data_IF_983924471396
#
_entry.id   IF_983924471396
#
_cell.length_a   1.000
_cell.length_b   1.000
_cell.length_c   1.000
_cell.angle_alpha   90.00
_cell.angle_beta   90.00
_cell.angle_gamma   90.00
#
_symmetry.space_group_name_H-M   'P 1'
#
loop_
_entity.id
_entity.type
_entity.pdbx_description
1 polymer ?
#
# COMPACT_ATOMS: atom_id res chain seq x y z
N UNK A 1 -24.39 13.01 4.42
CA UNK A 1 -24.96 13.62 3.57
C UNK A 1 -24.16 14.01 2.61
N UNK A 2 -23.95 13.29 1.29
CA UNK A 2 -23.47 13.39 0.23
C UNK A 2 -23.63 15.48 -0.76
N UNK A 3 -22.23 16.22 -0.59
CA UNK A 3 -21.91 17.30 -1.13
C UNK A 3 -23.44 17.12 -2.34
N UNK A 4 -23.41 18.30 -1.52
CA UNK A 4 -24.94 19.20 -3.00
C UNK A 4 -23.60 19.70 -4.15
N UNK A 5 -23.75 18.43 -5.39
CA UNK A 5 -23.17 19.29 -6.62
C UNK A 5 -23.99 20.73 -7.20
N UNK A 6 -23.17 21.47 -7.78
CA UNK A 6 -23.58 22.91 -8.25
C UNK A 6 -23.35 23.00 -9.62
N UNK A 7 -22.15 21.88 -10.18
CA UNK A 7 -21.41 22.73 -11.20
C UNK A 7 -22.42 22.98 -12.73
N UNK A 8 -23.42 22.21 -13.11
CA UNK A 8 -24.26 22.55 -14.03
C UNK A 8 -24.94 23.81 -13.61
N UNK A 9 -24.88 24.18 -12.76
CA UNK A 9 -25.81 25.37 -12.30
C UNK A 9 -24.96 26.79 -12.86
N UNK A 10 -24.02 26.56 -12.07
CA UNK A 10 -22.66 27.60 -11.85
C UNK A 10 -21.89 27.41 -13.40
N UNK A 11 -21.81 26.48 -14.60
CA UNK A 11 -21.17 26.63 -15.71
C UNK A 11 -22.15 27.18 -16.63
N UNK A 12 -23.82 26.58 -16.44
CA UNK A 12 -24.74 26.83 -17.78
C UNK A 12 -25.80 26.98 -17.20
N UNK A 13 -26.17 27.62 -15.65
CA UNK A 13 -27.76 27.56 -15.22
C UNK A 13 -27.99 28.68 -16.41
N UNK A 14 -27.30 29.53 -16.72
CA UNK A 14 -27.94 30.83 -17.21
C UNK A 14 -28.04 30.60 -18.88
N UNK A 15 -27.39 29.53 -19.06
CA UNK A 15 -27.63 29.43 -20.33
C UNK A 15 -28.41 28.66 -21.08
N UNK A 16 -28.44 27.11 -20.37
CA UNK A 16 -29.71 25.80 -20.20
C UNK A 16 -29.83 25.30 -18.74
N UNK A 17 -30.55 26.12 -18.48
CA UNK A 17 -31.31 26.20 -17.00
C UNK A 17 -31.90 24.45 -17.19
N UNK A 18 -32.33 23.86 -17.67
CA UNK A 18 -32.74 22.79 -17.86
C UNK A 18 -32.19 21.44 -17.70
N UNK A 19 -30.71 21.61 -18.45
CA UNK A 19 -29.62 20.88 -18.37
C UNK A 19 -29.02 20.61 -17.10
N UNK A 20 -28.44 22.18 -16.31
CA UNK A 20 -28.09 22.09 -14.90
C UNK A 20 -29.00 21.40 -14.32
N UNK A 21 -30.34 21.62 -13.91
CA UNK A 21 -31.37 21.26 -13.53
C UNK A 21 -31.12 19.25 -13.13
N UNK A 22 -31.33 18.94 -14.53
CA UNK A 22 -31.15 17.42 -14.80
C UNK A 22 -29.83 17.12 -14.03
N UNK A 23 -28.60 17.65 -14.82
CA UNK A 23 -27.39 17.09 -14.05
C UNK A 23 -27.29 17.30 -12.45
N UNK A 24 -27.53 18.19 -11.67
CA UNK A 24 -27.51 18.40 -10.50
C UNK A 24 -28.31 18.19 -9.77
N UNK A 25 -29.81 18.34 -9.77
CA UNK A 25 -30.66 17.99 -8.76
C UNK A 25 -31.52 16.77 -9.05
N UNK A 26 -31.12 15.83 -10.14
CA UNK A 26 -31.91 14.58 -10.62
C UNK A 26 -30.64 13.73 -10.81
N UNK A 27 -29.75 13.95 -11.43
CA UNK A 27 -28.90 13.07 -12.03
C UNK A 27 -27.65 12.55 -10.56
N UNK A 28 -27.05 14.30 -10.12
CA UNK A 28 -26.42 13.86 -8.45
C UNK A 28 -27.12 13.72 -7.22
N UNK A 29 -28.48 14.51 -7.16
CA UNK A 29 -29.58 15.09 -6.32
C UNK A 29 -30.09 13.60 -5.93
N UNK A 30 -30.16 13.00 -6.65
CA UNK A 30 -31.52 11.58 -6.79
C UNK A 30 -30.72 10.29 -6.96
N UNK A 31 -30.89 10.69 -8.08
CA UNK A 31 -29.53 9.21 -8.96
C UNK A 31 -28.71 8.69 -7.93
N UNK A 32 -27.64 9.34 -7.83
CA UNK A 32 -26.28 9.17 -7.16
C UNK A 32 -26.89 8.98 -5.34
N UNK A 33 -27.71 9.29 -4.87
CA UNK A 33 -27.98 9.66 -3.33
C UNK A 33 -29.08 8.26 -3.31
N UNK A 34 -29.34 7.16 -4.40
CA UNK A 34 -29.74 6.35 -3.95
C UNK A 34 -28.55 5.21 -3.57
N UNK A 35 -28.11 5.42 -2.66
CA UNK A 35 -26.72 4.60 -1.94
C UNK A 35 -27.21 2.99 -1.53
N UNK A 36 -28.86 3.22 -1.06
CA UNK A 36 -29.44 2.05 -0.80
C UNK A 36 -29.18 0.58 -1.59
N UNK A 37 -29.54 1.06 -3.23
CA UNK A 37 -29.81 0.46 -4.64
C UNK A 37 -28.31 0.07 -5.07
N UNK A 38 -27.55 1.07 -5.40
CA UNK A 38 -25.96 0.80 -5.76
C UNK A 38 -24.95 2.00 -4.89
N UNK A 39 -23.91 1.28 -4.45
CA UNK A 39 -23.18 2.57 -3.54
C UNK A 39 -22.40 3.07 -4.60
N UNK A 40 -21.98 4.47 -3.72
CA UNK A 40 -21.47 5.28 -4.48
C UNK A 40 -19.61 4.80 -5.32
N UNK A 41 -19.60 4.11 -5.11
CA UNK A 41 -17.82 3.50 -5.32
C UNK A 41 -18.44 2.33 -6.75
N UNK A 42 -19.74 2.14 -6.62
CA UNK A 42 -19.61 1.36 -7.70
C UNK A 42 -20.08 1.95 -8.71
N UNK A 43 -21.07 3.18 -8.48
CA UNK A 43 -22.05 3.91 -9.89
C UNK A 43 -20.27 4.46 -9.94
N UNK A 44 -19.15 4.90 -9.36
CA UNK A 44 -17.99 5.33 -9.88
C UNK A 44 -17.38 4.66 -11.16
N UNK A 45 -17.74 2.87 -10.46
CA UNK A 45 -17.07 2.25 -11.30
C UNK A 45 -17.67 1.98 -12.82
N UNK A 46 -19.25 1.83 -12.39
CA UNK A 46 -19.73 1.61 -13.73
C UNK A 46 -19.47 3.26 -14.85
N UNK A 47 -19.90 4.51 -14.03
CA UNK A 47 -19.16 5.73 -14.74
C UNK A 47 -18.35 5.84 -15.53
N UNK A 48 -16.89 6.18 -14.82
CA UNK A 48 -15.57 5.39 -15.33
C UNK A 48 -15.32 4.50 -16.69
N UNK A 49 -16.00 3.59 -16.56
CA UNK A 49 -16.30 1.75 -17.42
C UNK A 49 -17.04 2.56 -18.67
N UNK A 50 -18.32 3.92 -18.29
CA UNK A 50 -19.12 3.92 -19.41
C UNK A 50 -18.49 4.76 -20.31
N UNK A 51 -17.37 5.95 -19.77
CA UNK A 51 -16.87 7.19 -20.03
C UNK A 51 -15.48 6.84 -20.96
N UNK A 52 -15.05 5.54 -20.56
CA UNK A 52 -13.84 4.90 -21.35
C UNK A 52 -14.62 4.29 -22.47
N UNK A 53 -15.38 3.86 -22.58
CA UNK A 53 -16.01 3.13 -23.32
C UNK A 53 -16.25 3.81 -24.63
N UNK A 54 -16.65 4.72 -24.78
CA UNK A 54 -17.10 6.18 -25.45
C UNK A 54 -15.69 7.13 -26.04
N UNK A 55 -14.48 6.51 -25.26
CA UNK A 55 -13.52 6.95 -25.72
C UNK A 55 -13.43 8.90 -24.93
N UNK A 56 -14.32 9.32 -23.87
CA UNK A 56 -14.27 10.02 -23.31
C UNK A 56 -13.26 10.18 -22.28
N UNK A 57 -11.87 11.03 -22.52
CA UNK A 57 -10.71 10.78 -21.85
C UNK A 57 -10.53 12.44 -21.24
N UNK A 58 -11.01 13.25 -21.22
CA UNK A 58 -10.90 14.99 -21.09
C UNK A 58 -11.24 15.08 -19.24
N UNK A 59 -11.52 16.26 -19.45
CA UNK A 59 -11.67 16.67 -17.63
C UNK A 59 -12.89 16.28 -17.13
N UNK A 60 -13.73 15.82 -17.75
CA UNK A 60 -15.20 15.43 -16.94
C UNK A 60 -14.71 13.83 -16.61
N UNK A 61 -13.82 13.20 -17.47
CA UNK A 61 -12.96 11.93 -17.31
C UNK A 61 -12.43 11.85 -16.07
N UNK A 62 -11.44 12.58 -16.06
CA UNK A 62 -10.11 13.15 -14.52
C UNK A 62 -10.98 13.30 -13.32
N UNK A 63 -12.43 14.17 -13.76
CA UNK A 63 -13.41 14.31 -12.53
C UNK A 63 -13.65 13.35 -11.59
N UNK A 64 -14.10 12.09 -13.14
CA UNK A 64 -14.94 10.87 -12.67
C UNK A 64 -13.92 9.78 -11.74
N UNK A 65 -12.92 9.82 -12.48
CA UNK A 65 -11.51 9.10 -11.27
C UNK A 65 -11.13 9.93 -10.20
N UNK A 66 -11.29 10.94 -10.06
CA UNK A 66 -11.32 11.69 -8.96
C UNK A 66 -12.09 11.29 -7.64
N UNK A 67 -13.18 11.07 -8.58
CA UNK A 67 -14.59 10.77 -7.59
C UNK A 67 -14.41 9.32 -7.41
N UNK A 68 -13.78 8.33 -8.24
CA UNK A 68 -14.31 7.26 -8.08
C UNK A 68 -13.19 6.86 -6.75
N UNK A 69 -12.48 7.54 -6.46
CA UNK A 69 -10.96 7.29 -5.67
C UNK A 69 -11.57 7.80 -4.27
N UNK A 70 -12.49 9.02 -4.41
CA UNK A 70 -13.27 9.56 -2.85
C UNK A 70 -13.91 8.50 -2.54
N UNK A 71 -14.75 8.03 -3.32
CA UNK A 71 -15.61 6.97 -2.90
C UNK A 71 -14.47 5.70 -2.87
N UNK A 72 -13.55 5.47 -2.84
CA UNK A 72 -13.16 4.28 -2.05
C UNK A 72 -12.40 3.64 -3.30
N UNK A 73 -12.77 3.49 -4.22
CA UNK A 73 -11.46 2.66 -5.15
C UNK A 73 -10.46 2.84 -5.69
N UNK A 74 -9.84 1.83 -4.71
CA UNK A 74 -8.22 1.72 -4.62
C UNK A 74 -7.20 1.73 -5.92
N UNK A 75 -5.92 2.55 -6.36
CA UNK A 75 -5.43 2.06 -6.80
C UNK A 75 -5.05 0.92 -8.10
N UNK A 76 -4.73 -0.61 -6.88
CA UNK A 76 -5.66 -1.82 -7.76
C UNK A 76 -6.35 -1.88 -8.29
N UNK A 77 -7.66 -1.36 -7.23
CA UNK A 77 -9.20 -2.16 -8.36
C UNK A 77 -8.98 -1.20 -9.30
N UNK A 78 -8.79 0.35 -9.76
CA UNK A 78 -8.68 0.94 -10.92
C UNK A 78 -7.65 0.37 -11.89
N UNK A 79 -6.57 0.10 -11.88
CA UNK A 79 -5.66 -0.53 -12.42
C UNK A 79 -6.61 -1.83 -13.03
N UNK A 80 -6.99 -2.87 -12.10
CA UNK A 80 -7.80 -3.81 -12.64
C UNK A 80 -8.70 -3.88 -13.91
N UNK A 81 -9.72 -3.00 -13.30
CA UNK A 81 -11.20 -2.21 -13.93
C UNK A 81 -10.80 -1.87 -15.71
N UNK A 82 -9.47 -0.87 -15.67
CA UNK A 82 -9.26 -0.56 -16.64
C UNK A 82 -8.54 -1.73 -17.71
N UNK A 83 -7.77 -2.81 -17.15
CA UNK A 83 -6.94 -4.13 -17.50
C UNK A 83 -8.10 -4.47 -18.14
N UNK A 84 -9.55 -4.95 -17.22
CA UNK A 84 -10.01 -5.57 -17.65
C UNK A 84 -11.35 -5.31 -18.94
N UNK A 85 -11.29 -3.82 -18.69
CA UNK A 85 -12.06 -2.98 -19.76
C UNK A 85 -11.44 -3.09 -21.04
N UNK A 86 -10.15 -2.93 -21.47
CA UNK A 86 -9.16 -2.80 -22.42
C UNK A 86 -9.58 -3.82 -23.22
N UNK A 87 -9.91 -5.09 -22.97
CA UNK A 87 -10.50 -6.45 -24.09
C UNK A 87 -11.66 -5.76 -24.46
N UNK A 88 -12.73 -5.14 -23.88
CA UNK A 88 -13.85 -4.80 -24.18
C UNK A 88 -14.47 -3.43 -25.33
N UNK A 89 -12.84 -2.39 -24.82
CA UNK A 89 -13.07 -1.69 -25.43
C UNK A 89 -11.86 -0.78 -26.23
N UNK A 90 -10.93 -1.62 -26.59
CA UNK A 90 -10.00 -1.11 -27.65
C UNK A 90 -8.74 -0.80 -26.34
N UNK A 91 -7.12 -1.58 -26.31
CA UNK A 91 -6.50 -0.86 -25.95
C UNK A 91 -5.63 0.77 -26.11
N UNK A 92 -6.08 1.12 -27.26
CA UNK A 92 -5.58 2.59 -26.97
C UNK A 92 -6.48 3.47 -25.95
N UNK A 93 -8.09 3.31 -25.97
CA UNK A 93 -8.80 3.94 -24.84
C UNK A 93 -8.22 3.81 -23.70
N UNK A 94 -8.22 2.25 -23.30
CA UNK A 94 -7.24 1.99 -22.32
C UNK A 94 -6.02 2.92 -21.55
N UNK A 95 -5.30 2.78 -22.36
CA UNK A 95 -4.06 3.64 -22.28
C UNK A 95 -4.08 5.37 -22.23
N UNK A 96 -5.34 5.51 -23.12
CA UNK A 96 -5.55 7.19 -22.75
C UNK A 96 -6.14 7.08 -21.30
N UNK A 97 -7.05 6.20 -20.75
CA UNK A 97 -7.60 6.00 -19.44
C UNK A 97 -6.38 5.96 -18.06
N UNK A 98 -5.43 4.97 -18.90
CA UNK A 98 -4.00 4.65 -17.59
C UNK A 98 -3.45 5.89 -17.39
N UNK A 99 -2.65 6.56 -18.61
CA UNK A 99 -2.82 7.76 -18.18
C UNK A 99 -3.23 8.52 -17.25
N UNK A 100 -4.56 9.15 -17.24
CA UNK A 100 -5.32 9.74 -16.33
C UNK A 100 -5.51 9.14 -15.10
N UNK A 101 -5.77 7.93 -15.05
CA UNK A 101 -5.71 7.36 -13.69
C UNK A 101 -4.60 7.46 -12.75
N UNK A 102 -3.42 7.14 -13.76
CA UNK A 102 -1.91 7.34 -12.96
C UNK A 102 -1.66 8.75 -12.31
N UNK A 103 -2.39 9.74 -13.07
CA UNK A 103 -2.07 11.00 -12.55
C UNK A 103 -2.67 11.32 -11.07
N UNK A 104 -4.38 10.78 -11.31
CA UNK A 104 -5.00 10.83 -9.85
C UNK A 104 -4.67 9.96 -8.75
N UNK A 105 -3.85 8.85 -8.97
CA UNK A 105 -3.59 7.75 -7.94
C UNK A 105 -2.22 8.30 -7.68
N UNK A 106 -1.29 9.10 -8.78
CA UNK A 106 0.07 9.50 -8.38
C UNK A 106 0.29 10.19 -6.63
N UNK A 107 -0.83 11.27 -6.34
CA UNK A 107 -1.08 11.94 -4.96
C UNK A 107 -0.82 10.56 -3.93
N UNK A 108 -1.21 9.41 -4.47
CA UNK A 108 -0.90 8.52 -3.01
C UNK A 108 0.63 8.06 -2.73
N UNK A 109 1.21 8.21 -4.64
CA UNK A 109 2.52 7.79 -3.45
C UNK A 109 2.73 9.25 -3.32
N UNK A 110 3.01 9.29 -2.04
CA UNK A 110 3.59 10.52 -1.58
C UNK A 110 5.47 9.85 -1.86
N UNK A 111 6.09 11.42 -2.71
CA UNK A 111 7.37 10.95 -2.83
C UNK A 111 8.02 10.39 -1.27
N UNK A 112 8.29 9.30 -2.26
CA UNK A 112 9.61 7.89 -0.78
C UNK A 112 10.24 8.36 -0.07
N UNK A 113 10.61 10.21 -0.27
CA UNK A 113 11.29 10.70 0.84
C UNK A 113 9.90 11.19 1.54
N UNK A 114 9.18 11.75 1.60
CA UNK A 114 8.07 12.31 2.05
C UNK A 114 7.66 11.56 3.10
N UNK A 115 7.00 10.14 2.33
CA UNK A 115 6.62 8.97 3.06
C UNK A 115 7.31 8.53 4.40
N UNK A 116 9.04 8.53 3.35
CA UNK A 116 10.07 7.81 4.67
C UNK A 116 10.13 8.92 5.85
N UNK A 117 9.82 10.19 5.14
CA UNK A 117 10.63 11.46 6.30
C UNK A 117 8.93 11.26 7.47
N UNK A 118 7.93 11.22 7.34
CA UNK A 118 6.81 10.69 7.90
C UNK A 118 6.94 9.47 8.99
N UNK A 119 7.21 8.22 8.03
CA UNK A 119 7.99 7.34 9.16
C UNK A 119 8.83 7.42 10.13
N UNK A 120 9.82 8.07 9.96
CA UNK A 120 10.75 9.04 10.70
C UNK A 120 10.55 9.35 11.73
N UNK A 121 10.02 10.59 11.59
CA UNK A 121 9.09 10.97 12.95
C UNK A 121 7.81 10.47 13.41
N UNK A 122 7.42 9.53 13.02
CA UNK A 122 6.52 8.46 13.75
C UNK A 122 7.11 7.34 14.72
N UNK A 123 8.83 7.42 14.89
CA UNK A 123 9.63 6.44 15.61
C UNK A 123 10.90 7.27 16.27
N UNK A 124 11.28 6.36 17.36
CA UNK A 124 12.36 7.25 18.15
C UNK A 124 13.61 6.89 17.47
N UNK A 125 13.96 5.63 16.23
CA UNK A 125 15.11 5.17 16.23
C UNK A 125 15.10 5.58 14.77
N UNK A 126 16.53 6.01 13.83
CA UNK A 126 16.89 6.16 13.04
C UNK A 126 16.12 5.33 11.51
N UNK A 127 16.03 5.49 11.04
CA UNK A 127 15.50 4.47 9.89
C UNK A 127 17.00 3.65 8.98
N UNK A 128 18.01 4.49 9.13
CA UNK A 128 19.17 4.19 8.68
C UNK A 128 20.16 4.28 7.36
N UNK A 129 21.37 3.56 6.92
CA UNK A 129 21.41 3.72 5.69
C UNK A 129 20.20 2.73 4.91
N UNK A 130 20.86 2.63 3.53
CA UNK A 130 20.00 1.33 2.45
C UNK A 130 20.96 0.17 3.04
N UNK A 131 19.72 -1.20 3.22
CA UNK A 131 20.74 -2.51 3.30
C UNK A 131 21.65 -2.79 2.11
N UNK A 132 22.00 -2.54 1.51
CA UNK A 132 22.74 -2.77 0.19
C UNK A 132 23.06 -4.31 0.50
N UNK A 133 24.20 -4.76 1.84
CA UNK A 133 24.69 -5.74 2.12
C UNK A 133 24.13 -6.65 2.07
N UNK A 134 22.63 -6.66 2.59
CA UNK A 134 21.98 -7.86 2.31
C UNK A 134 20.77 -7.42 1.57
N UNK A 135 20.58 -6.35 0.63
CA UNK A 135 19.64 -6.30 -0.44
C UNK A 135 19.48 -7.73 -0.82
N UNK A 136 20.33 -8.76 -1.30
CA UNK A 136 20.26 -9.70 -1.85
C UNK A 136 18.44 -10.80 -1.38
N UNK A 137 18.70 -10.86 -0.09
CA UNK A 137 18.06 -11.61 0.96
C UNK A 137 16.41 -10.52 1.21
N UNK A 138 15.96 -9.83 0.53
CA UNK A 138 14.88 -8.66 0.59
C UNK A 138 14.13 -8.84 -0.64
N UNK A 139 12.99 -8.90 -0.47
CA UNK A 139 12.43 -8.12 -1.56
C UNK A 139 11.83 -7.49 -2.59
N UNK A 140 12.47 -6.23 -1.60
CA UNK A 140 12.23 -4.55 -2.27
C UNK A 140 13.61 -4.03 -1.16
N UNK A 141 13.24 -2.36 -1.28
CA UNK A 141 13.75 -2.04 -0.52
C UNK A 141 14.09 -1.84 1.44
N UNK A 142 15.11 -1.92 1.82
CA UNK A 142 14.86 -1.84 3.53
C UNK A 142 16.23 -1.27 3.75
N UNK A 143 16.39 -0.62 4.73
CA UNK A 143 17.55 0.12 5.26
C UNK A 143 18.04 -0.31 7.08
N UNK A 144 18.81 -0.12 6.98
CA UNK A 144 19.25 -0.68 8.45
C UNK A 144 20.23 0.42 9.44
N UNK A 145 19.80 0.49 10.58
CA UNK A 145 20.53 1.47 11.89
C UNK A 145 21.07 0.39 12.77
N UNK A 146 22.49 0.21 12.45
CA UNK A 146 23.21 -0.19 13.94
C UNK A 146 22.76 0.55 15.16
N UNK A 147 22.15 0.06 16.14
CA UNK A 147 21.96 0.62 17.42
C UNK A 147 23.21 0.11 18.61
N UNK A 148 23.31 -1.11 18.57
CA UNK A 148 24.45 -1.84 19.34
C UNK A 148 25.37 -2.86 18.60
N UNK A 149 26.51 -2.84 18.71
CA UNK A 149 27.20 -3.77 17.52
C UNK A 149 28.53 -4.41 18.58
N UNK A 150 27.86 -4.11 19.74
CA UNK A 150 28.69 -5.05 20.93
C UNK A 150 27.87 -5.20 22.12
N UNK A 151 28.58 -6.73 22.44
CA UNK A 151 27.80 -7.59 23.60
C UNK A 151 26.46 -8.07 22.57
N UNK A 152 25.26 -7.18 22.64
CA UNK A 152 24.24 -7.86 22.24
C UNK A 152 23.77 -6.97 21.02
N UNK A 153 23.95 -7.53 19.64
CA UNK A 153 23.41 -6.75 18.31
C UNK A 153 22.17 -6.17 18.48
N UNK A 154 21.84 -5.14 17.89
CA UNK A 154 20.40 -4.66 18.25
C UNK A 154 20.87 -3.61 16.74
N UNK A 155 19.71 -3.45 16.03
CA UNK A 155 19.58 -3.06 14.53
C UNK A 155 17.87 -2.46 14.59
N UNK A 156 17.98 -1.46 14.29
CA UNK A 156 16.34 -0.72 13.82
C UNK A 156 16.95 -1.18 12.24
N UNK A 157 15.35 -2.37 11.75
CA UNK A 157 15.78 -2.91 10.46
C UNK A 157 14.44 -2.17 9.85
N UNK A 158 14.33 -1.23 8.73
CA UNK A 158 13.18 -0.58 7.98
C UNK A 158 12.84 -0.95 6.91
N UNK A 159 11.71 -1.29 6.82
CA UNK A 159 10.72 -1.96 5.33
C UNK A 159 10.36 -1.13 4.66
N UNK A 160 10.23 -0.61 3.34
CA UNK A 160 9.53 -0.29 2.34
C UNK A 160 7.99 -0.47 2.40
N UNK A 161 7.29 -0.06 2.15
CA UNK A 161 5.57 -0.87 1.72
C UNK A 161 5.77 -2.26 1.14
N UNK A 162 5.28 -3.33 1.31
CA UNK A 162 5.34 -4.85 0.88
C UNK A 162 7.08 -4.97 0.61
N UNK A 163 7.50 -4.47 0.91
CA UNK A 163 9.13 -5.51 1.15
C UNK A 163 9.04 -6.58 2.39
N UNK A 164 9.89 -7.27 1.94
CA UNK A 164 10.15 -8.63 3.22
C UNK A 164 11.70 -9.14 2.66
N UNK A 165 12.20 -9.57 3.96
CA UNK A 165 13.14 -10.49 3.59
C UNK A 165 12.55 -11.94 3.56
N UNK A 166 13.77 -13.07 2.73
CA UNK A 166 13.20 -14.42 2.62
C UNK A 166 13.02 -15.17 4.00
N UNK A 167 12.87 -16.23 3.54
CA UNK A 167 12.72 -17.55 4.70
C UNK A 167 14.23 -17.48 5.05
N UNK A 168 14.68 -17.75 6.65
CA UNK A 168 15.51 -17.64 7.17
C UNK A 168 15.50 -18.53 8.75
N UNK A 169 16.08 -18.58 9.43
CA UNK A 169 16.82 -19.17 10.80
C UNK A 169 17.45 -18.87 11.57
N UNK A 170 17.89 -18.38 12.55
CA UNK A 170 18.82 -18.07 13.69
C UNK A 170 19.54 -19.16 14.02
N UNK A 171 20.10 -19.45 13.54
CA UNK A 171 20.77 -21.10 13.94
C UNK A 171 22.08 -21.06 15.39
N UNK A 172 21.79 -21.91 16.85
CA UNK A 172 22.68 -21.71 17.28
C UNK A 172 22.63 -23.00 17.97
N UNK A 173 24.13 -23.73 18.66
CA UNK A 173 24.32 -24.67 19.42
C UNK A 173 23.53 -24.47 20.90
N UNK A 174 23.69 -23.38 21.67
CA UNK A 174 22.82 -23.26 22.76
C UNK A 174 23.00 -21.48 22.44
N UNK A 175 21.40 -21.20 23.53
CA UNK A 175 20.61 -20.10 22.99
C UNK A 175 20.51 -19.48 22.18
N UNK A 176 21.12 -18.29 21.70
CA UNK A 176 20.50 -17.89 19.79
C UNK A 176 19.23 -17.30 19.54
N UNK A 177 18.80 -17.22 18.72
CA UNK A 177 17.73 -16.58 18.07
C UNK A 177 17.46 -15.10 18.02
N UNK A 178 16.54 -14.65 17.50
CA UNK A 178 16.27 -13.24 17.66
C UNK A 178 14.99 -12.73 18.53
N UNK A 179 14.68 -11.34 19.34
CA UNK A 179 13.79 -10.97 19.46
C UNK A 179 13.06 -9.32 18.72
N UNK A 180 12.45 -9.31 17.92
CA UNK A 180 12.05 -8.24 17.23
C UNK A 180 11.14 -7.57 18.11
N UNK A 181 10.86 -6.02 18.24
CA UNK A 181 10.17 -5.34 18.61
C UNK A 181 9.71 -4.35 17.37
N UNK A 182 8.50 -4.58 17.65
CA UNK A 182 8.13 -3.25 16.13
C UNK A 182 7.99 -1.85 16.93
N UNK A 183 8.23 -1.06 16.42
CA UNK A 183 8.71 0.33 16.90
C UNK A 183 7.85 1.37 16.00
N UNK A 184 7.72 0.73 14.47
CA UNK A 184 6.96 2.25 13.35
C UNK A 184 5.92 1.46 12.30
N UNK A 185 4.89 2.03 12.34
CA UNK A 185 4.22 1.31 11.31
C UNK A 185 3.39 0.09 11.45
N UNK A 186 3.19 -0.70 10.41
CA UNK A 186 2.81 -2.05 10.35
C UNK A 186 3.22 -2.82 9.36
N UNK A 187 3.74 -4.20 10.16
CA UNK A 187 4.63 -5.52 9.69
C UNK A 187 3.71 -6.83 9.90
N UNK A 188 4.59 -7.29 9.40
CA UNK A 188 3.88 -8.85 9.29
C UNK A 188 5.29 -10.18 9.29
N UNK A 189 5.01 -10.72 10.50
CA UNK A 189 5.57 -12.11 10.54
C UNK A 189 5.05 -13.23 10.29
N UNK A 190 5.94 -14.51 9.84
CA UNK A 190 5.21 -15.27 9.66
C UNK A 190 6.53 -16.40 9.88
N UNK A 191 5.61 -17.17 10.57
CA UNK A 191 6.67 -18.62 10.88
C UNK A 191 6.45 -19.66 10.13
N UNK A 192 7.14 -20.57 9.24
CA UNK A 192 6.72 -21.51 8.94
C UNK A 192 5.57 -22.91 8.96
N UNK A 193 4.74 -23.26 8.04
CA UNK A 193 3.65 -23.75 8.60
C UNK A 193 2.50 -23.06 9.32
N UNK A 194 2.67 -21.63 10.05
CA UNK A 194 1.66 -20.95 10.53
C UNK A 194 1.05 -19.45 9.50
N UNK A 195 -0.11 -19.50 10.28
CA UNK A 195 -0.73 -17.90 10.06
C UNK A 195 0.15 -17.36 10.05
N UNK A 196 0.50 -16.07 9.25
CA UNK A 196 0.59 -14.86 9.52
C UNK A 196 0.50 -13.78 10.46
N UNK A 197 1.45 -13.09 11.20
CA UNK A 197 0.62 -12.49 12.35
C UNK A 197 1.29 -11.20 11.83
N UNK A 198 0.44 -10.20 12.21
CA UNK A 198 0.57 -8.58 11.87
C UNK A 198 0.94 -7.78 13.21
N UNK A 199 2.06 -6.86 12.78
CA UNK A 199 2.57 -6.43 14.18
C UNK A 199 2.59 -5.19 14.33
N UNK A 200 2.19 -4.13 15.11
CA UNK A 200 2.17 -3.10 15.90
C UNK A 200 3.15 -2.18 16.53
N UNK A 201 3.22 -1.15 16.22
CA UNK A 201 4.18 -0.19 17.22
C UNK A 201 4.16 -1.00 18.74
N UNK A 202 4.92 -2.04 19.44
CA UNK A 202 4.81 -2.34 20.87
C UNK A 202 5.03 -3.88 21.24
N UNK A 203 4.54 -4.23 19.38
CA UNK A 203 4.62 -5.92 19.83
C UNK A 203 5.64 -6.02 19.55
N UNK A 204 5.97 -7.48 20.51
CA UNK A 204 7.58 -8.00 20.64
C UNK A 204 6.83 -9.41 20.27
N UNK A 205 8.45 -10.20 19.26
CA UNK A 205 8.28 -11.56 19.03
C UNK A 205 9.44 -12.09 19.29
N UNK A 206 8.89 -13.12 19.77
CA UNK A 206 10.18 -13.75 20.43
C UNK A 206 10.41 -15.04 19.69
N UNK A 207 11.50 -15.25 18.81
CA UNK A 207 11.94 -16.00 17.55
C UNK A 207 13.25 -17.00 18.40
N UNK A 208 12.74 -18.29 18.67
CA UNK A 208 13.69 -19.33 19.11
C UNK A 208 14.79 -19.77 18.04
N UNK A 209 15.88 -19.87 18.46
CA UNK A 209 17.08 -20.86 17.11
C UNK A 209 16.39 -21.92 16.69
N UNK A 210 17.00 -21.78 15.39
CA UNK A 210 15.95 -22.79 14.87
C UNK A 210 14.49 -22.54 13.91
N UNK A 211 14.47 -21.39 14.26
CA UNK A 211 12.79 -21.41 13.52
C UNK A 211 12.64 -20.76 12.39
N UNK A 212 12.57 -21.22 11.19
CA UNK A 212 12.47 -20.59 9.89
C UNK A 212 11.29 -19.90 10.39
N UNK A 213 11.59 -18.56 9.69
CA UNK A 213 10.56 -17.45 9.36
C UNK A 213 11.05 -16.42 8.39
N UNK A 214 10.20 -15.32 8.02
CA UNK A 214 10.22 -14.03 7.39
C UNK A 214 9.41 -13.19 8.90
N UNK A 215 9.65 -11.61 8.09
CA UNK A 215 9.17 -10.30 8.38
C UNK A 215 9.27 -9.54 7.37
N UNK A 216 8.26 -8.67 6.92
CA UNK A 216 8.54 -6.89 6.87
C UNK A 216 7.19 -6.58 6.83
N UNK A 217 7.32 -5.30 5.46
CA UNK A 217 6.37 -4.86 6.14
C UNK A 217 4.33 -5.28 5.00
N UNK A 218 3.65 -4.47 5.62
CA UNK A 218 2.29 -4.69 5.11
C UNK A 218 2.47 -3.79 3.52
N UNK A 219 1.63 -4.44 2.40
CA UNK A 219 1.60 -3.44 1.71
C UNK A 219 1.81 -1.71 1.24
N UNK A 220 0.73 -1.97 2.27
CA UNK A 220 0.40 -0.30 2.35
C UNK A 220 0.88 0.45 3.59
N UNK A 221 2.28 0.05 4.51
CA UNK A 221 2.73 0.67 5.60
C UNK A 221 4.44 0.56 5.64
N UNK A 222 4.87 1.56 5.54
CA UNK A 222 6.05 1.49 6.50
C UNK A 222 6.10 0.62 7.38
N UNK A 223 7.48 -0.10 8.48
CA UNK A 223 7.06 -1.11 9.19
C UNK A 223 9.18 -0.77 9.69
N UNK A 224 8.93 -0.48 10.77
CA UNK A 224 10.57 -0.81 11.58
C UNK A 224 10.50 -1.56 12.55
N UNK A 225 11.39 -2.50 12.62
CA UNK A 225 11.69 -2.80 13.96
C UNK A 225 12.99 -3.29 14.67
N UNK A 226 13.43 -3.17 15.62
CA UNK A 226 14.10 -3.86 16.81
C UNK A 226 14.68 -5.22 16.24
N UNK A 227 15.61 -5.59 15.77
CA UNK A 227 15.95 -6.81 15.46
C UNK A 227 17.23 -7.00 16.46
N UNK A 228 16.97 -7.65 17.46
CA UNK A 228 17.72 -7.93 18.93
C UNK A 228 18.35 -9.37 18.97
N UNK A 229 20.03 -9.19 18.30
CA UNK A 229 20.21 -10.96 18.12
C UNK A 229 20.67 -11.39 19.56
N UNK A 230 19.83 -12.42 19.71
CA UNK A 230 20.07 -13.44 20.97
C UNK A 230 21.53 -13.96 21.27
N UNK A 231 22.08 -13.76 22.38
CA UNK A 231 23.50 -14.44 22.21
C UNK A 231 23.36 -15.80 22.45
N UNK A 232 24.23 -16.67 21.83
CA UNK A 232 24.59 -18.23 21.16
C UNK A 232 25.48 -18.63 21.09
N UNK A 233 25.39 -19.89 21.48
CA UNK A 233 27.03 -20.54 20.96
C UNK A 233 26.89 -20.80 19.47
N UNK A 234 27.66 -20.90 18.72
CA UNK A 234 27.90 -20.66 17.22
C UNK A 234 26.92 -19.58 16.34
N UNK A 235 25.89 -18.68 16.92
CA UNK A 235 25.19 -17.93 16.09
C UNK A 235 25.02 -17.70 14.95
N UNK A 236 24.47 -18.28 14.19
CA UNK A 236 24.80 -17.48 12.39
C UNK A 236 22.80 -17.47 12.32
N UNK A 237 23.30 -16.47 11.18
CA UNK A 237 21.57 -16.80 10.26
C UNK A 237 22.02 -17.56 9.03
N UNK A 238 20.89 -18.62 8.43
CA UNK A 238 20.88 -19.67 7.12
C UNK A 238 19.75 -18.96 6.48
N UNK A 239 20.10 -18.38 5.09
CA UNK A 239 19.10 -18.13 4.15
C UNK A 239 18.65 -18.51 3.23
N UNK A 240 17.26 -19.16 3.31
CA UNK A 240 16.16 -20.04 2.27
C UNK A 240 16.15 -19.27 1.05
N UNK A 241 16.42 -20.03 -0.17
CA UNK A 241 15.46 -19.14 -1.68
C UNK A 241 13.94 -18.65 -1.32
N UNK A 242 13.89 -16.99 -2.15
CA UNK A 242 12.92 -16.59 -2.06
C UNK A 242 11.52 -17.68 -2.52
N UNK A 243 11.58 -18.58 -3.44
CA UNK A 243 10.17 -19.23 -3.62
C UNK A 243 10.21 -20.13 -2.89
N UNK A 244 10.80 -20.70 -1.83
CA UNK A 244 10.38 -21.94 -0.87
C UNK A 244 8.94 -21.68 -0.32
N UNK A 245 7.96 -21.47 -0.96
CA UNK A 245 6.12 -21.37 -0.57
C UNK A 245 6.21 -23.03 -1.18
N UNK A 246 5.56 -23.79 -0.44
CA UNK A 246 5.10 -25.13 -0.20
C UNK A 246 3.61 -24.65 0.26
#
# INVERSE_FOLDING_TARGET
MAEKQSAGHDALGKFAPAFAHFNDDVLFGEVWSRTDKLSARDRSIVTVTALVAQGLTDSSFAYHLASAKKNGVTQTEIAEILTHAAFYIGWSKAWAAFRMAKEVWREDEAPATDAMEAHAKSMLFPIGAPNDGFAQYFTGKSYLAPLSTSGVGIFNVTFEPGCRNFWHTHEAARGGGQILVCVGGRGIYREWGKAPQYLNPGDVVNIPAGVKHWHGAAADSWFSHLAIEVPGEGAHTEWFDADTEV
#
